data_IF_562324429364
#
_entry.id   IF_562324429364
#
_cell.length_a   1.000
_cell.length_b   1.000
_cell.length_c   1.000
_cell.angle_alpha   90.00
_cell.angle_beta   90.00
_cell.angle_gamma   90.00
#
_symmetry.space_group_name_H-M   'P 1'
#
loop_
_entity.id
_entity.type
_entity.pdbx_description
1 polymer ?
#
# COMPACT_ATOMS: atom_id res chain seq x y z
N UNK A 1 3.48 -20.73 -15.51
CA UNK A 1 3.08 -19.83 -16.32
C UNK A 1 2.42 -19.00 -15.60
N UNK A 2 2.20 -17.45 -15.33
CA UNK A 2 2.09 -16.83 -14.67
C UNK A 2 1.45 -16.40 -13.22
N UNK A 3 2.16 -17.59 -12.48
CA UNK A 3 2.61 -17.96 -11.01
C UNK A 3 1.24 -18.16 -10.58
N UNK A 4 0.10 -19.27 -11.19
CA UNK A 4 -1.33 -19.57 -10.45
C UNK A 4 -1.74 -17.63 -10.39
N UNK A 5 -1.97 -16.64 -10.86
CA UNK A 5 -2.34 -15.65 -10.95
C UNK A 5 -3.74 -15.49 -10.38
N UNK A 6 -4.63 -15.12 -9.60
CA UNK A 6 -6.13 -15.12 -10.02
C UNK A 6 -6.50 -13.78 -9.25
N UNK A 7 -7.90 -13.32 -9.79
CA UNK A 7 -8.60 -12.56 -9.06
C UNK A 7 -9.19 -12.94 -8.54
N UNK A 8 -9.76 -12.65 -6.94
CA UNK A 8 -10.72 -13.19 -6.80
C UNK A 8 -11.49 -12.56 -5.48
N UNK A 9 -12.67 -12.70 -5.03
CA UNK A 9 -13.81 -12.49 -4.75
C UNK A 9 -14.50 -12.94 -3.09
N UNK A 10 -14.44 -12.47 -2.43
CA UNK A 10 -15.57 -12.59 -1.13
C UNK A 10 -16.28 -11.63 -0.65
N UNK A 11 -17.42 -11.97 0.25
CA UNK A 11 -17.77 -11.62 1.49
C UNK A 11 -17.52 -11.28 2.50
N UNK A 12 -17.53 -9.52 2.83
CA UNK A 12 -16.85 -9.82 4.37
C UNK A 12 -18.34 -8.75 5.14
N UNK A 13 -19.06 -9.59 6.10
CA UNK A 13 -20.10 -8.61 6.38
C UNK A 13 -21.67 -9.32 5.10
N UNK A 14 -21.96 -7.44 4.63
CA UNK A 14 -22.46 -7.45 3.92
C UNK A 14 -22.12 -6.91 2.79
N UNK A 15 -20.80 -6.70 2.60
CA UNK A 15 -20.00 -6.15 1.70
C UNK A 15 -18.58 -7.48 0.83
N UNK A 16 -18.82 -6.78 -0.41
CA UNK A 16 -17.72 -7.42 -1.40
C UNK A 16 -16.49 -7.28 -0.92
N UNK A 17 -15.02 -8.01 -1.18
CA UNK A 17 -13.90 -7.09 -1.28
C UNK A 17 -13.40 -8.23 -2.40
N UNK A 18 -12.07 -7.49 -2.83
CA UNK A 18 -11.73 -7.99 -4.22
C UNK A 18 -10.49 -8.24 -3.32
N UNK A 19 -9.64 -9.36 -4.18
CA UNK A 19 -8.13 -9.79 -3.96
C UNK A 19 -7.78 -10.60 -5.16
N UNK A 20 -6.27 -10.56 -4.96
CA UNK A 20 -5.72 -11.11 -5.61
C UNK A 20 -5.05 -12.22 -4.97
N UNK A 21 -4.48 -13.51 -5.69
CA UNK A 21 -3.71 -14.26 -5.66
C UNK A 21 -2.46 -15.05 -6.47
N UNK A 22 -1.22 -15.21 -6.15
CA UNK A 22 -0.56 -15.92 -6.18
C UNK A 22 0.69 -16.98 -5.88
N UNK A 23 1.51 -17.49 -6.60
CA UNK A 23 2.42 -18.12 -5.79
C UNK A 23 1.89 -19.35 -5.22
N UNK A 24 2.44 -20.27 -4.78
CA UNK A 24 2.86 -21.68 -4.40
C UNK A 24 3.28 -22.09 -3.28
N UNK A 25 4.26 -21.11 -2.49
CA UNK A 25 4.92 -21.47 -1.34
C UNK A 25 3.42 -21.87 -0.36
N UNK A 26 4.45 -22.18 0.84
CA UNK A 26 4.59 -22.75 1.79
C UNK A 26 3.78 -21.44 3.14
N UNK A 27 4.78 -20.52 2.66
CA UNK A 27 4.53 -19.07 3.91
C UNK A 27 3.72 -18.80 3.18
N UNK A 28 2.88 -17.46 4.16
CA UNK A 28 1.79 -16.22 4.00
C UNK A 28 1.99 -14.83 3.82
N UNK A 29 2.28 -14.73 2.26
CA UNK A 29 2.71 -12.77 2.36
C UNK A 29 1.15 -12.16 2.18
N UNK A 30 0.93 -10.81 3.07
CA UNK A 30 -0.44 -10.45 2.49
C UNK A 30 0.15 -8.85 2.34
N UNK A 31 0.15 -8.57 0.81
CA UNK A 31 0.46 -7.15 0.17
C UNK A 31 -0.72 -6.25 0.50
N UNK A 32 -0.64 -4.98 1.25
CA UNK A 32 -1.60 -4.15 1.33
C UNK A 32 -1.19 -3.26 0.28
N UNK A 33 -1.83 -2.49 -0.84
CA UNK A 33 -1.45 -1.56 -1.72
C UNK A 33 -1.61 0.00 -1.34
N UNK A 34 -1.47 0.85 -1.80
CA UNK A 34 -1.43 2.43 -1.63
C UNK A 34 -3.01 2.94 -2.07
N UNK A 35 -3.20 3.85 -1.71
CA UNK A 35 -3.90 4.44 -2.19
C UNK A 35 -4.70 4.71 -3.83
N UNK A 36 -3.69 3.77 -4.69
CA UNK A 36 -4.34 4.11 -5.96
C UNK A 36 -5.53 2.59 -5.98
N UNK A 37 -5.93 2.07 -4.74
CA UNK A 37 -6.82 0.82 -5.07
C UNK A 37 -8.27 1.60 -4.58
N UNK A 38 -8.44 3.00 -4.27
CA UNK A 38 -9.22 4.07 -4.54
C UNK A 38 -9.72 4.51 -6.22
N UNK A 39 -8.68 4.50 -6.81
CA UNK A 39 -8.93 4.88 -8.26
C UNK A 39 -9.48 3.53 -9.07
N UNK A 40 -8.17 2.20 -8.81
CA UNK A 40 -8.29 0.99 -9.33
C UNK A 40 -8.87 0.23 -8.22
N UNK A 41 -10.02 -0.23 -7.99
CA UNK A 41 -10.07 -1.33 -7.12
C UNK A 41 -9.21 -2.42 -7.92
N UNK A 42 -8.66 -3.74 -7.20
CA UNK A 42 -8.30 -4.73 -7.66
C UNK A 42 -9.65 -5.60 -8.23
N UNK A 43 -9.32 -5.53 -9.62
CA UNK A 43 -10.30 -6.43 -10.42
C UNK A 43 -9.91 -6.63 -11.67
N UNK A 44 -10.17 -8.38 -12.01
CA UNK A 44 -9.73 -8.69 -13.15
C UNK A 44 -8.18 -9.93 -13.55
N UNK A 45 -8.27 -10.29 -14.45
CA UNK A 45 -6.95 -11.28 -14.71
C UNK A 45 -5.79 -10.45 -14.71
N UNK A 46 -5.66 -9.57 -15.69
CA UNK A 46 -4.69 -8.68 -15.93
C UNK A 46 -3.94 -7.89 -15.12
N UNK A 47 -4.30 -6.98 -14.19
CA UNK A 47 -4.46 -6.89 -12.81
C UNK A 47 -3.81 -8.15 -11.98
N UNK A 48 -4.39 -9.08 -11.89
CA UNK A 48 -3.78 -10.10 -11.23
C UNK A 48 -2.36 -10.55 -11.45
N UNK A 49 -1.97 -10.53 -12.74
CA UNK A 49 -1.00 -11.11 -13.62
C UNK A 49 -0.03 -9.45 -13.35
N UNK A 50 -0.24 -8.67 -13.59
CA UNK A 50 0.82 -7.47 -13.40
C UNK A 50 1.16 -7.37 -11.80
N UNK A 51 0.36 -7.89 -11.02
CA UNK A 51 0.67 -8.12 -9.61
C UNK A 51 1.58 -9.18 -9.21
N UNK A 52 1.80 -10.07 -9.58
CA UNK A 52 2.27 -11.48 -9.97
C UNK A 52 3.71 -11.40 -10.52
N UNK A 53 3.74 -10.54 -11.60
CA UNK A 53 4.74 -10.29 -12.27
C UNK A 53 6.17 -9.65 -11.65
N UNK A 54 5.38 -8.19 -10.84
CA UNK A 54 6.18 -7.41 -10.19
C UNK A 54 6.63 -7.78 -8.56
N UNK A 55 6.05 -8.94 -8.21
CA UNK A 55 6.03 -9.51 -7.00
C UNK A 55 6.84 -11.20 -6.86
N UNK A 56 6.99 -11.43 -8.38
CA UNK A 56 7.35 -12.47 -8.93
C UNK A 56 8.27 -13.29 -7.55
N UNK A 57 9.57 -12.73 -7.14
CA UNK A 57 10.36 -12.80 -6.15
C UNK A 57 10.20 -13.83 -5.57
N UNK A 58 8.92 -13.36 -4.54
CA UNK A 58 7.48 -13.95 -3.72
C UNK A 58 7.28 -15.57 -3.96
N UNK A 59 6.90 -15.48 -5.16
CA UNK A 59 6.21 -16.40 -5.61
C UNK A 59 6.71 -17.94 -5.49
N UNK A 60 7.77 -18.38 -5.31
CA UNK A 60 8.30 -19.39 -4.88
C UNK A 60 7.87 -19.84 -3.73
N UNK A 61 8.40 -19.17 -2.83
CA UNK A 61 8.28 -19.45 -1.13
C UNK A 61 7.07 -18.86 -0.23
N UNK A 62 6.15 -17.70 -1.27
CA UNK A 62 4.94 -17.60 -1.02
C UNK A 62 3.66 -17.79 -1.61
N UNK A 63 2.75 -17.96 -0.51
CA UNK A 63 0.99 -17.88 -0.95
C UNK A 63 1.16 -16.75 -1.11
N UNK A 64 1.14 -15.59 -1.82
CA UNK A 64 1.25 -14.22 -2.16
C UNK A 64 -0.44 -13.55 -1.78
N UNK A 65 -0.81 -12.99 -1.46
CA UNK A 65 -2.50 -12.19 -1.52
C UNK A 65 -1.94 -10.83 -1.21
N UNK A 66 -2.59 -10.42 -1.95
CA UNK A 66 -3.03 -8.77 -2.19
C UNK A 66 -4.54 -8.31 -1.86
N UNK A 67 -4.53 -7.73 -1.01
CA UNK A 67 -5.91 -7.58 -0.60
C UNK A 67 -6.49 -6.25 -0.96
N UNK A 68 -7.65 -5.97 -1.70
CA UNK A 68 -8.16 -4.54 -1.55
C UNK A 68 -9.20 -4.25 -0.48
N UNK A 69 -9.70 -2.84 -0.82
CA UNK A 69 -10.60 -2.65 0.58
C UNK A 69 -12.08 -2.83 -0.16
N UNK A 70 -12.99 -2.72 0.85
CA UNK A 70 -14.68 -3.40 0.47
C UNK A 70 -14.87 -1.94 -0.69
N UNK A 71 -15.80 -3.04 -1.75
CA UNK A 71 -16.24 -2.45 -2.49
C UNK A 71 -17.07 -1.24 -2.26
N UNK A 72 -18.33 -1.27 -1.49
CA UNK A 72 -18.86 -0.22 -0.98
C UNK A 72 -18.63 0.57 0.51
N UNK A 73 -18.22 1.20 0.20
CA UNK A 73 -17.46 2.07 1.39
C UNK A 73 -18.33 3.34 2.08
N UNK A 74 -18.48 3.69 3.17
CA UNK A 74 -19.33 4.75 4.18
C UNK A 74 -17.57 6.24 4.15
N UNK A 75 -18.80 6.87 4.11
CA UNK A 75 -18.05 8.28 4.51
C UNK A 75 -17.09 8.01 5.33
N UNK A 76 -16.93 7.51 6.66
CA UNK A 76 -16.44 7.46 7.92
C UNK A 76 -15.64 5.97 7.69
N UNK A 77 -14.58 5.96 7.15
CA UNK A 77 -13.89 4.51 6.70
C UNK A 77 -12.22 4.85 6.92
N UNK A 78 -12.17 4.94 8.00
CA UNK A 78 -10.85 4.82 8.80
C UNK A 78 -9.72 3.84 8.35
N UNK A 79 -8.40 4.12 8.76
CA UNK A 79 -7.50 3.01 8.08
C UNK A 79 -7.39 2.64 9.00
N UNK A 80 -8.34 2.28 10.31
CA UNK A 80 -8.22 1.18 11.15
C UNK A 80 -9.01 0.50 11.27
N UNK A 81 -10.53 0.79 10.47
CA UNK A 81 -11.81 -0.06 10.03
C UNK A 81 -10.84 -0.37 8.99
N UNK A 82 -10.28 -0.31 7.73
CA UNK A 82 -9.91 -0.95 6.83
C UNK A 82 -8.74 -1.79 7.28
N UNK A 83 -8.16 -1.74 8.37
CA UNK A 83 -7.02 -2.61 8.98
C UNK A 83 -8.25 -4.10 9.98
N UNK A 84 -9.14 -3.38 10.50
CA UNK A 84 -10.72 -4.64 10.95
C UNK A 84 -10.86 -5.45 9.50
N UNK A 85 -11.16 -4.61 8.53
CA UNK A 85 -11.21 -5.78 7.52
C UNK A 85 -10.36 -6.97 6.84
N UNK A 86 -9.21 -6.09 6.86
CA UNK A 86 -8.15 -7.12 6.69
C UNK A 86 -7.95 -8.55 7.38
N UNK A 87 -7.96 -8.06 8.84
CA UNK A 87 -8.51 -9.15 9.93
C UNK A 87 -9.75 -10.24 9.29
N UNK A 88 -10.31 -9.63 8.90
CA UNK A 88 -11.83 -10.16 8.79
C UNK A 88 -11.91 -11.24 7.45
N UNK A 89 -10.75 -10.43 6.32
CA UNK A 89 -10.30 -11.35 5.17
C UNK A 89 -9.43 -12.60 5.52
N UNK A 90 -7.90 -12.34 6.65
CA UNK A 90 -7.54 -13.37 7.05
C UNK A 90 -8.57 -14.24 7.57
N UNK A 91 -9.42 -14.12 8.55
CA UNK A 91 -9.90 -15.08 9.41
C UNK A 91 -10.72 -15.97 8.22
N UNK A 92 -11.30 -15.61 7.21
CA UNK A 92 -12.18 -15.85 6.49
C UNK A 92 -11.25 -16.79 5.25
N UNK A 93 -10.23 -16.77 5.30
CA UNK A 93 -9.28 -17.51 4.10
C UNK A 93 -8.45 -18.26 4.48
N UNK A 94 -8.92 -18.63 6.05
CA UNK A 94 -8.02 -19.22 7.21
C UNK A 94 -6.48 -19.39 7.27
N UNK A 95 -6.08 -17.86 7.49
CA UNK A 95 -5.16 -17.49 7.39
C UNK A 95 -4.70 -17.18 9.25
N UNK A 96 -4.12 -17.93 9.52
CA UNK A 96 -3.63 -17.35 11.17
C UNK A 96 -2.86 -16.42 11.47
N UNK A 97 -2.19 -16.63 11.08
CA UNK A 97 -0.51 -15.61 10.82
C UNK A 97 -0.19 -15.71 9.18
N UNK A 98 0.60 -14.50 9.14
CA UNK A 98 0.97 -14.24 7.73
C UNK A 98 2.19 -13.00 7.94
N UNK A 99 3.45 -13.11 7.01
CA UNK A 99 3.63 -11.70 6.85
C UNK A 99 3.34 -10.95 6.16
N UNK A 100 3.49 -9.44 6.61
CA UNK A 100 2.85 -7.93 5.78
C UNK A 100 3.60 -7.24 5.53
N UNK A 101 3.28 -6.46 4.51
CA UNK A 101 3.57 -5.87 3.51
C UNK A 101 2.54 -4.83 3.06
N UNK A 102 2.74 -3.01 3.84
CA UNK A 102 1.89 -2.11 3.35
C UNK A 102 2.41 -0.75 2.90
N UNK A 103 1.92 -0.63 1.91
CA UNK A 103 2.59 0.60 0.80
C UNK A 103 2.17 1.74 0.77
N UNK A 104 2.53 3.01 1.32
CA UNK A 104 2.47 3.67 1.80
C UNK A 104 0.48 4.32 2.31
N UNK A 105 -0.57 3.99 1.91
CA UNK A 105 -2.45 4.12 2.69
C UNK A 105 -2.15 2.22 3.02
N UNK A 106 -1.34 1.67 2.53
CA UNK A 106 -1.56 0.43 2.62
C UNK A 106 -0.28 -0.18 4.11
N UNK A 107 0.38 0.54 4.51
CA UNK A 107 1.66 0.56 5.67
C UNK A 107 0.45 1.85 6.42
N UNK A 108 0.15 2.25 6.73
CA UNK A 108 -1.34 3.23 7.52
C UNK A 108 -1.92 1.74 8.55
N UNK A 109 -2.38 0.80 7.47
CA UNK A 109 -3.53 -0.16 7.84
C UNK A 109 -2.98 -0.96 8.18
N UNK A 110 -1.71 -1.97 7.81
CA UNK A 110 -0.58 -2.30 8.37
C UNK A 110 -0.35 -1.95 9.70
N UNK A 111 0.06 -0.92 10.00
CA UNK A 111 0.17 -0.36 11.44
C UNK A 111 -1.06 -0.85 12.03
N UNK A 112 -2.62 -0.67 11.67
CA UNK A 112 -3.32 -1.18 12.69
C UNK A 112 -3.35 -2.45 12.86
N UNK A 113 -3.55 -3.23 11.88
CA UNK A 113 -3.39 -4.70 11.90
C UNK A 113 -2.69 -5.08 12.65
N UNK A 114 -1.49 -4.75 12.80
CA UNK A 114 -0.22 -5.31 13.65
C UNK A 114 -0.21 -4.80 15.09
N UNK A 115 -1.25 -3.97 15.59
CA UNK A 115 -1.38 -3.03 16.95
C UNK A 115 -2.32 -3.58 17.42
N UNK A 116 -3.49 -3.86 16.56
CA UNK A 116 -5.05 -4.44 16.80
C UNK A 116 -4.98 -5.70 16.76
N UNK A 117 -4.31 -6.53 15.73
CA UNK A 117 -4.59 -7.84 16.00
C UNK A 117 -2.80 -8.63 15.32
N UNK A 118 -2.13 -8.28 16.85
CA UNK A 118 -0.75 -8.63 16.68
C UNK A 118 -0.45 -10.37 16.80
N UNK A 119 -1.55 -10.89 16.82
CA UNK A 119 -1.08 -12.76 16.39
C UNK A 119 -1.51 -13.18 14.99
N UNK A 120 -1.88 -12.03 14.50
CA UNK A 120 -2.00 -12.70 12.97
C UNK A 120 -1.23 -11.80 11.94
N UNK A 121 0.16 -10.86 12.56
CA UNK A 121 1.43 -10.79 11.95
C UNK A 121 2.12 -11.18 12.46
N UNK A 122 2.94 -11.83 11.48
CA UNK A 122 4.69 -12.38 11.77
C UNK A 122 5.59 -12.01 11.63
N UNK A 123 5.80 -11.13 10.34
CA UNK A 123 6.70 -9.69 10.44
C UNK A 123 5.64 -9.05 9.50
N UNK A 124 6.36 -7.84 9.91
CA UNK A 124 5.62 -6.76 9.32
C UNK A 124 6.70 -5.90 7.92
N UNK A 125 6.10 -5.06 6.88
CA UNK A 125 7.05 -3.97 5.91
C UNK A 125 6.47 -2.82 5.83
N UNK A 126 6.76 -2.07 6.43
CA UNK A 126 6.15 -0.14 6.34
C UNK A 126 7.01 0.11 5.15
N UNK A 127 6.55 0.26 3.71
CA UNK A 127 6.90 1.09 2.59
C UNK A 127 6.58 2.11 2.26
N UNK A 128 7.29 3.28 2.22
CA UNK A 128 6.66 4.78 1.95
C UNK A 128 6.00 4.98 2.80
N UNK A 129 5.34 5.46 4.19
CA UNK A 129 4.32 5.37 4.62
C UNK A 129 4.33 5.87 6.04
N UNK A 130 3.82 6.49 6.57
CA UNK A 130 3.79 7.29 7.72
C UNK A 130 2.86 6.89 8.51
N UNK A 131 3.37 7.31 9.51
CA UNK A 131 2.38 6.94 11.32
C UNK A 131 1.56 8.04 11.65
N UNK A 132 1.39 9.12 11.09
CA UNK A 132 0.64 10.31 11.11
C UNK A 132 0.44 11.33 10.42
N UNK A 133 -0.69 12.13 10.02
CA UNK A 133 -0.42 13.80 9.47
C UNK A 133 0.59 14.23 9.35
N UNK A 134 1.29 14.82 8.48
CA UNK A 134 2.65 15.86 8.61
C UNK A 134 1.43 16.92 7.65
N UNK A 135 2.29 18.43 7.41
CA UNK A 135 2.11 19.10 6.27
C UNK A 135 1.86 18.70 4.70
N UNK A 136 3.79 18.01 4.90
CA UNK A 136 3.72 17.03 3.39
C UNK A 136 2.24 16.57 2.93
N UNK A 137 1.68 15.67 3.50
CA UNK A 137 0.37 14.72 3.27
C UNK A 137 -0.76 16.00 3.20
N UNK A 138 -0.97 16.59 4.57
CA UNK A 138 -2.21 17.24 4.25
C UNK A 138 -2.15 17.80 3.23
N UNK A 139 -1.15 18.61 2.37
CA UNK A 139 -0.98 19.54 1.38
C UNK A 139 -1.00 18.78 0.35
N UNK A 140 -0.61 17.43 0.06
CA UNK A 140 -0.56 16.81 -0.93
C UNK A 140 -1.65 15.90 -1.56
N UNK A 141 -2.30 15.75 -0.31
CA UNK A 141 -3.84 14.74 -0.43
C UNK A 141 -5.14 15.64 -0.40
N UNK A 142 -4.90 16.60 0.51
CA UNK A 142 -6.21 17.68 -0.15
C UNK A 142 -6.10 18.28 -1.54
N UNK A 143 -5.08 18.70 -1.79
CA UNK A 143 -4.87 18.92 -3.32
C UNK A 143 -5.63 17.86 -4.34
N UNK A 144 -5.26 16.64 -4.21
CA UNK A 144 -5.34 15.12 -4.70
C UNK A 144 -7.22 15.01 -4.51
N UNK A 145 -7.46 15.73 -3.43
CA UNK A 145 -9.45 15.34 -3.10
C UNK A 145 -9.56 16.96 -4.23
N UNK A 146 -9.16 17.42 -4.32
CA UNK A 146 -9.94 18.71 -4.88
C UNK A 146 -9.83 18.43 -6.41
N UNK A 147 -8.56 17.72 -6.65
CA UNK A 147 -8.68 17.73 -8.25
C UNK A 147 -9.82 16.50 -8.55
N UNK A 148 -9.87 15.50 -7.36
CA UNK A 148 -10.79 14.74 -7.54
C UNK A 148 -12.13 15.20 -7.37
N UNK A 149 -12.73 15.84 -6.70
CA UNK A 149 -13.97 16.85 -6.39
C UNK A 149 -14.43 17.98 -7.87
N UNK A 150 -13.20 18.27 -8.22
CA UNK A 150 -13.48 18.46 -10.11
C UNK A 150 -13.04 17.82 -10.87
N UNK A 151 -13.10 16.80 -10.94
CA UNK A 151 -13.09 15.56 -11.96
C UNK A 151 -11.98 15.43 -12.51
N UNK A 152 -10.80 16.53 -12.16
CA UNK A 152 -9.86 16.32 -12.87
C UNK A 152 -8.41 14.89 -12.96
N UNK A 153 -8.99 14.68 -13.54
CA UNK A 153 -8.28 12.91 -13.56
C UNK A 153 -6.91 13.13 -14.05
N UNK A 154 -6.64 13.59 -15.13
CA UNK A 154 -5.33 13.97 -15.79
C UNK A 154 -4.44 14.80 -15.01
N UNK A 155 -4.83 15.85 -14.20
CA UNK A 155 -4.05 16.70 -13.27
C UNK A 155 -3.21 15.58 -12.04
N UNK A 156 -4.94 15.18 -11.14
CA UNK A 156 -4.55 14.28 -9.92
C UNK A 156 -3.24 12.90 -10.75
N UNK A 157 -3.34 12.28 -12.38
CA UNK A 157 -2.54 11.42 -12.46
C UNK A 157 -1.16 11.81 -12.68
N UNK A 158 -1.11 12.91 -13.19
CA UNK A 158 0.12 13.87 -13.55
C UNK A 158 0.74 14.31 -12.62
N UNK A 159 0.12 15.09 -11.43
CA UNK A 159 0.50 15.35 -9.68
C UNK A 159 1.02 14.15 -9.33
N UNK A 160 -0.08 13.01 -8.88
CA UNK A 160 0.86 11.86 -8.20
C UNK A 160 1.96 10.96 -9.07
N UNK A 161 2.02 11.49 -10.14
CA UNK A 161 3.31 10.74 -11.19
C UNK A 161 4.88 11.67 -10.55
N UNK A 162 4.47 13.22 -10.79
CA UNK A 162 5.73 14.43 -10.38
C UNK A 162 6.21 14.27 -9.28
N UNK A 163 5.19 14.00 -8.19
CA UNK A 163 5.71 13.47 -6.59
C UNK A 163 6.14 12.36 -6.15
N UNK A 164 5.44 11.44 -6.87
CA UNK A 164 6.20 9.54 -6.48
C UNK A 164 7.77 9.22 -7.00
N UNK A 165 7.48 9.54 -8.66
CA UNK A 165 8.60 9.14 -9.64
C UNK A 165 10.04 10.22 -8.99
N UNK A 166 11.23 9.85 -9.02
CA UNK A 166 12.78 10.13 -9.34
C UNK A 166 12.62 11.13 -10.40
N UNK A 167 13.23 12.42 -10.59
CA UNK A 167 13.80 13.32 -12.26
C UNK A 167 14.38 12.10 -12.69
N UNK A 168 15.20 10.90 -12.92
CA UNK A 168 15.56 9.92 -13.28
C UNK A 168 14.60 9.23 -14.40
N UNK A 169 13.87 8.80 -14.02
CA UNK A 169 12.06 8.47 -14.30
C UNK A 169 11.24 8.91 -14.65
N UNK A 170 10.93 10.33 -14.40
CA UNK A 170 10.04 11.23 -15.05
C UNK A 170 10.69 11.39 -16.35
N UNK A 171 11.88 11.70 -16.94
CA UNK A 171 12.83 12.00 -18.13
C UNK A 171 12.73 10.84 -19.15
N UNK A 172 12.83 9.64 -18.37
CA UNK A 172 12.64 8.23 -18.87
C UNK A 172 11.46 8.36 -19.56
N UNK A 173 10.19 7.83 -18.79
CA UNK A 173 9.16 8.24 -19.62
C UNK A 173 7.97 9.54 -19.65
N UNK A 174 8.73 10.64 -20.18
CA UNK A 174 8.39 12.25 -20.35
C UNK A 174 7.29 11.83 -21.24
N UNK A 175 7.31 11.15 -22.68
CA UNK A 175 6.40 10.85 -23.63
C UNK A 175 4.94 10.31 -22.94
N UNK A 176 5.05 9.26 -22.07
CA UNK A 176 3.93 8.54 -21.54
C UNK A 176 3.03 9.08 -20.28
N UNK A 177 3.98 10.09 -19.61
CA UNK A 177 3.09 10.81 -18.75
C UNK A 177 1.62 11.13 -18.76
N UNK A 178 1.77 12.29 -19.91
CA UNK A 178 0.53 12.37 -20.29
C UNK A 178 -0.87 11.70 -20.73
N UNK A 179 0.05 10.37 -21.01
CA UNK A 179 -1.30 9.50 -21.91
C UNK A 179 -1.52 8.69 -20.08
N UNK A 180 -1.17 8.48 -18.98
CA UNK A 180 -1.77 8.64 -17.59
C UNK A 180 -3.30 8.76 -17.62
N UNK A 181 -3.35 10.38 -17.58
CA UNK A 181 -4.65 10.68 -17.57
C UNK A 181 -5.69 10.40 -18.55
N UNK A 182 -5.90 9.49 -19.12
CA UNK A 182 -6.51 9.44 -20.61
C UNK A 182 -6.90 7.57 -20.37
N UNK A 183 -6.24 6.95 -19.67
CA UNK A 183 -7.02 5.74 -18.81
C UNK A 183 -7.33 4.95 -17.85
N UNK A 184 -8.17 4.34 -17.78
CA UNK A 184 -8.60 4.40 -16.09
C UNK A 184 -9.42 5.32 -15.79
N UNK A 185 -9.84 6.00 -16.03
CA UNK A 185 -10.63 7.14 -15.38
C UNK A 185 -11.91 6.34 -14.60
N UNK A 186 -11.99 6.65 -13.01
CA UNK A 186 -13.28 6.00 -12.57
C UNK A 186 -14.25 6.58 -13.06
N UNK A 187 -15.37 5.92 -12.50
CA UNK A 187 -17.09 6.87 -13.04
C UNK A 187 -17.33 8.00 -11.92
N UNK A 188 -16.84 7.45 -11.05
CA UNK A 188 -16.82 8.93 -10.25
C UNK A 188 -15.61 9.00 -8.86
N UNK A 189 -15.31 9.79 -8.24
CA UNK A 189 -14.00 9.32 -7.48
C UNK A 189 -14.27 9.38 -5.65
N UNK A 190 -15.77 8.95 -5.68
CA UNK A 190 -16.07 9.20 -4.00
C UNK A 190 -15.55 7.82 -3.19
N UNK A 191 -15.17 7.27 -4.16
CA UNK A 191 -13.98 5.96 -3.42
C UNK A 191 -12.41 6.91 -3.01
N UNK A 192 -11.80 7.37 -3.95
CA UNK A 192 -10.74 7.81 -3.70
C UNK A 192 -10.85 8.76 -2.50
N UNK A 193 -11.73 9.52 -2.58
CA UNK A 193 -11.47 10.86 -1.52
C UNK A 193 -12.18 10.17 -0.49
N UNK A 194 -12.84 9.51 -0.06
CA UNK A 194 -12.78 8.82 1.26
C UNK A 194 -11.59 8.16 1.78
N UNK A 195 -11.20 7.12 0.44
CA UNK A 195 -9.41 6.49 1.27
C UNK A 195 -8.71 7.82 1.40
N UNK A 196 -8.47 8.74 0.27
CA UNK A 196 -7.86 9.98 0.96
C UNK A 196 -8.00 11.13 2.27
N UNK A 197 -9.15 10.97 2.00
CA UNK A 197 -9.35 11.41 3.42
C UNK A 197 -8.93 10.57 4.78
N UNK A 198 -9.11 9.17 4.99
CA UNK A 198 -8.35 8.51 5.75
C UNK A 198 -6.91 8.56 6.08
N UNK A 199 -6.50 8.95 4.80
CA UNK A 199 -4.73 9.16 5.14
C UNK A 199 -4.47 10.37 5.82
N UNK A 200 -5.22 11.46 5.82
CA UNK A 200 -4.73 12.98 6.15
C UNK A 200 -5.16 12.66 8.30
N UNK A 201 -6.58 11.71 8.37
CA UNK A 201 -7.09 11.68 9.54
C UNK A 201 -5.74 10.21 10.23
N UNK A 202 -5.22 9.52 9.66
CA UNK A 202 -4.24 8.40 9.98
C UNK A 202 -3.48 9.00 11.19
N UNK A 203 -3.58 8.21 12.71
CA UNK A 203 -2.60 8.90 13.26
C UNK A 203 -2.38 7.79 14.22
N UNK A 204 -1.46 6.65 14.01
CA UNK A 204 -1.19 5.33 15.24
C UNK A 204 0.24 5.59 15.51
N UNK A 205 0.74 7.15 15.83
CA UNK A 205 1.94 7.27 16.06
C UNK A 205 1.99 7.22 17.86
N UNK A 206 0.98 7.68 18.48
CA UNK A 206 1.19 7.19 19.87
C UNK A 206 0.83 5.76 20.56
N UNK A 207 0.42 5.19 19.16
CA UNK A 207 0.00 3.58 19.38
C UNK A 207 1.60 2.34 19.05
N UNK A 208 2.34 2.98 18.40
CA UNK A 208 3.23 2.21 17.49
C UNK A 208 3.99 1.23 18.46
N UNK A 209 4.43 1.64 19.55
CA UNK A 209 5.24 0.51 20.59
C UNK A 209 4.09 -0.54 20.66
N UNK A 210 3.10 -0.52 20.69
CA UNK A 210 2.44 -2.00 20.62
C UNK A 210 2.44 -2.92 19.31
N UNK A 211 3.47 -2.12 18.78
CA UNK A 211 3.74 -3.57 17.20
C UNK A 211 5.23 -4.33 17.91
N UNK A 212 4.81 -5.24 18.05
CA UNK A 212 5.88 -5.89 18.83
C UNK A 212 6.35 -7.22 17.59
N UNK A 213 5.73 -7.31 16.73
CA UNK A 213 7.32 -8.11 15.38
C UNK A 213 8.01 -7.51 14.90
N UNK A 214 8.82 -7.86 14.09
CA UNK A 214 10.12 -7.45 13.42
C UNK A 214 9.54 -6.97 12.56
N UNK A 215 10.17 -5.94 12.31
CA UNK A 215 10.01 -4.77 11.04
C UNK A 215 10.44 -4.39 10.42
N UNK A 216 10.30 -4.31 9.38
CA UNK A 216 11.44 -3.22 8.09
C UNK A 216 10.63 -2.02 7.69
N UNK A 217 11.51 -0.92 7.70
CA UNK A 217 10.99 0.46 7.44
C UNK A 217 11.59 0.57 6.26
N UNK A 218 11.33 0.84 4.61
CA UNK A 218 11.49 1.55 3.90
C UNK A 218 11.23 2.79 3.18
N UNK A 219 11.82 3.81 3.10
CA UNK A 219 11.25 4.79 2.62
C UNK A 219 12.00 5.59 1.39
N UNK A 220 11.77 6.46 0.70
CA UNK A 220 12.62 7.36 -0.21
C UNK A 220 12.87 8.86 0.49
N UNK A 221 14.59 8.98 0.45
CA UNK A 221 15.04 10.43 0.75
C UNK A 221 14.40 11.76 0.31
N UNK A 222 13.79 11.64 -1.01
CA UNK A 222 12.88 12.43 -2.01
C UNK A 222 11.37 12.42 -1.91
N UNK A 223 10.73 11.32 -1.05
CA UNK A 223 9.31 11.10 -0.88
C UNK A 223 8.94 12.51 -0.78
N UNK A 224 7.89 13.25 -2.02
CA UNK A 224 7.10 14.21 -1.59
C UNK A 224 5.78 14.22 -1.52
N UNK A 225 5.59 12.70 -1.02
CA UNK A 225 3.94 12.14 -0.44
C UNK A 225 3.61 12.66 0.55
N UNK A 226 4.64 11.30 1.79
CA UNK A 226 4.80 11.19 3.36
C UNK A 226 5.64 12.07 3.67
N UNK A 227 6.51 12.30 3.13
CA UNK A 227 7.50 13.34 3.52
C UNK A 227 8.83 12.74 3.89
N UNK A 228 10.16 13.28 3.94
CA UNK A 228 11.50 12.65 4.70
C UNK A 228 11.65 11.79 5.93
N UNK A 229 11.11 12.34 6.31
CA UNK A 229 11.18 12.46 8.01
C UNK A 229 10.08 11.08 8.42
N UNK A 230 9.32 10.72 7.66
CA UNK A 230 8.17 9.99 7.79
C UNK A 230 8.50 7.88 8.30
N UNK A 231 9.95 8.09 7.63
CA UNK A 231 10.07 6.87 7.87
C UNK A 231 10.97 6.90 9.16
N UNK A 232 11.74 7.84 9.68
CA UNK A 232 12.33 7.39 11.01
C UNK A 232 11.26 7.77 12.00
N UNK A 233 10.39 8.74 12.01
CA UNK A 233 9.74 8.80 13.31
C UNK A 233 8.65 7.17 13.22
N UNK A 234 8.43 6.36 12.07
CA UNK A 234 8.15 4.47 12.50
C UNK A 234 9.19 4.34 13.33
N UNK A 235 10.84 4.17 12.52
CA UNK A 235 11.73 3.90 13.56
C UNK A 235 11.93 4.06 14.87
N UNK A 236 11.77 5.40 15.13
CA UNK A 236 11.67 5.69 16.57
C UNK A 236 10.60 5.22 17.56
N UNK A 237 9.71 4.62 17.21
CA UNK A 237 8.95 4.27 18.24
C UNK A 237 9.01 2.95 17.82
N UNK A 238 8.35 1.93 16.90
CA UNK A 238 8.76 0.38 16.59
C UNK A 238 10.12 -0.21 17.49
N UNK A 239 9.91 -0.54 18.66
CA UNK A 239 11.32 -1.24 19.41
C UNK A 239 12.36 -2.34 18.33
N UNK A 240 11.20 -3.07 17.29
CA UNK A 240 12.12 -4.16 16.72
C UNK A 240 11.65 -3.82 15.17
N UNK A 241 12.77 -2.59 14.71
CA UNK A 241 12.50 -2.09 13.52
C UNK A 241 14.15 -2.19 12.82
N UNK A 242 13.93 -2.50 11.33
CA UNK A 242 15.22 -1.84 11.05
C UNK A 242 14.66 -1.29 9.85
N UNK A 243 15.84 -0.31 9.54
CA UNK A 243 15.21 0.83 8.78
C UNK A 243 16.47 1.39 7.02
N UNK A 244 15.48 1.20 5.96
CA UNK A 244 16.43 1.30 4.98
C UNK A 244 15.77 2.65 4.02
N UNK A 245 16.76 3.63 3.73
CA UNK A 245 16.52 4.81 2.96
C UNK A 245 17.34 4.36 1.80
N UNK A 246 16.02 4.78 0.94
CA UNK A 246 16.46 5.04 -0.64
C UNK A 246 17.03 6.25 -1.25
N UNK A 247 18.86 6.53 -1.48
CA UNK A 247 18.59 7.56 -1.71
C UNK A 247 18.60 8.05 -2.96
N UNK A 248 18.13 9.00 -3.34
CA UNK A 248 17.71 9.97 -4.74
C UNK A 248 16.66 9.50 -4.98
N UNK A 249 15.66 8.59 -4.02
CA UNK A 249 14.48 7.58 -4.84
C UNK A 249 13.17 8.14 -3.68
N UNK A 250 12.51 8.86 -4.62
CA UNK A 250 11.06 9.34 -3.72
C UNK A 250 9.74 8.18 -3.59
N UNK A 251 8.86 8.08 -3.36
CA UNK A 251 7.46 7.68 -3.13
C UNK A 251 7.72 6.21 -3.93
N UNK A 252 7.92 6.33 -4.58
CA UNK A 252 7.79 5.51 -5.85
C UNK A 252 8.62 4.30 -5.83
N UNK A 253 9.63 4.50 -4.90
CA UNK A 253 10.81 3.44 -4.56
C UNK A 253 10.32 1.88 -4.51
N UNK A 254 9.52 1.16 -4.58
CA UNK A 254 9.04 0.05 -4.17
C UNK A 254 8.71 -0.40 -5.98
N UNK A 255 8.65 0.61 -6.80
CA UNK A 255 8.60 0.27 -8.25
C UNK A 255 10.14 0.90 -8.97
N UNK A 256 10.80 1.57 -8.32
CA UNK A 256 11.97 2.31 -9.29
C UNK A 256 13.43 1.42 -8.68
N UNK A 257 13.13 1.01 -7.52
CA UNK A 257 14.29 0.32 -6.76
C UNK A 257 14.48 -1.02 -7.51
N UNK A 258 15.54 -1.61 -8.48
CA UNK A 258 15.74 -3.14 -8.55
C UNK A 258 15.85 -4.00 -7.56
N UNK A 259 16.15 -3.78 -6.39
CA UNK A 259 16.50 -4.67 -5.43
C UNK A 259 15.57 -4.93 -4.14
N UNK A 260 14.46 -3.75 -4.51
CA UNK A 260 13.16 -3.82 -3.61
C UNK A 260 12.62 -5.37 -3.26
N UNK A 261 12.54 -5.69 -3.97
CA UNK A 261 11.69 -6.94 -3.62
C UNK A 261 12.95 -8.11 -2.63
N UNK A 262 14.26 -8.10 -3.46
CA UNK A 262 14.84 -8.64 -2.97
C UNK A 262 15.66 -8.15 -1.52
N UNK A 263 15.75 -6.74 -0.68
CA UNK A 263 15.47 -6.39 -0.10
C UNK A 263 14.57 -7.20 1.26
N UNK A 264 13.32 -6.80 0.57
CA UNK A 264 11.92 -7.53 1.86
C UNK A 264 12.34 -8.87 1.83
N UNK A 265 12.88 -9.95 0.46
CA UNK A 265 13.02 -11.15 0.52
C UNK A 265 13.73 -11.76 2.24
N UNK A 266 15.04 -10.83 1.97
CA UNK A 266 16.59 -11.03 2.70
C UNK A 266 15.68 -10.72 4.02
N UNK A 267 14.70 -9.61 4.38
CA UNK A 267 14.04 -9.41 5.98
C UNK A 267 13.05 -10.76 6.21
N UNK A 268 12.51 -10.72 5.62
CA UNK A 268 11.25 -11.83 5.64
C UNK A 268 11.96 -13.33 5.92
N UNK A 269 13.08 -13.47 5.54
CA UNK A 269 13.74 -14.74 5.00
C UNK A 269 14.53 -14.86 7.05
N UNK A 270 15.05 -14.08 7.24
CA UNK A 270 15.66 -13.99 8.62
C UNK A 270 14.96 -14.37 9.68
#
# INVERSE_FOLDING_TARGET
>A
MFYNAKSCQMMIESNTVNYIEFGSGKKTLIILPGLGDGLFPLHGKIQAITFAFRYKQFAKDYKVYVFGRKNQITEKYSTRDMAKDQSDIMKKLGIMKAEVMGVSQGGMIAQYLAIDYPELVEKLVLAVTSSKQNDTIQNVICRWIDMAKKQNYNGLMIDTANKSYSERYLKKYRLFIPLLGKVGKPKDFKRFIIQATSCIEHNAFSELNKITCPTLIIGGANDKIVGNNASFHLAEKIKKSEIFIYEGLGHATYEEAQDFNERVLEFLNK
#
